data_IF_867137171551
#
_entry.id   IF_867137171551
#
_cell.length_a   1.000
_cell.length_b   1.000
_cell.length_c   1.000
_cell.angle_alpha   90.00
_cell.angle_beta   90.00
_cell.angle_gamma   90.00
#
_symmetry.space_group_name_H-M   'P 1'
#
loop_
_entity.id
_entity.type
_entity.pdbx_description
1 polymer ?
#
# COMPACT_ATOMS: atom_id res chain seq x y z
N UNK A 1 5.74 5.94 21.48
CA UNK A 1 5.04 4.77 21.28
C UNK A 1 5.45 4.67 19.29
N UNK A 2 4.98 5.49 18.64
CA UNK A 2 5.42 5.62 16.97
C UNK A 2 6.65 6.89 17.59
N UNK A 3 7.81 5.95 17.24
CA UNK A 3 9.55 6.49 17.64
C UNK A 3 9.99 6.26 16.07
N UNK A 4 10.90 6.95 15.81
CA UNK A 4 11.40 6.47 14.75
C UNK A 4 13.07 5.22 15.94
N UNK A 5 13.59 4.43 15.00
CA UNK A 5 14.24 3.61 16.07
C UNK A 5 15.52 4.97 15.27
N UNK A 6 16.53 4.76 16.21
CA UNK A 6 17.76 5.03 16.63
C UNK A 6 19.37 4.40 15.42
N UNK A 7 18.49 3.39 15.06
CA UNK A 7 18.91 2.35 14.07
C UNK A 7 18.42 2.15 12.64
N UNK A 8 17.89 3.65 12.17
CA UNK A 8 17.56 3.89 10.82
C UNK A 8 18.47 3.33 9.89
N UNK A 9 18.31 2.06 9.10
CA UNK A 9 19.17 2.26 7.40
C UNK A 9 18.50 2.53 6.27
N UNK A 10 18.91 3.47 6.01
CA UNK A 10 18.19 4.55 4.55
C UNK A 10 18.17 4.14 3.45
N UNK A 11 18.29 3.90 2.39
CA UNK A 11 18.65 3.52 0.89
C UNK A 11 17.83 4.38 0.57
N UNK A 12 18.77 4.66 -0.67
CA UNK A 12 17.95 6.02 -1.83
C UNK A 12 18.96 5.76 -3.06
N UNK A 13 17.83 5.24 -3.86
CA UNK A 13 17.61 5.28 -5.50
C UNK A 13 17.05 6.01 -6.04
N UNK A 14 17.69 6.54 -7.10
CA UNK A 14 17.02 6.96 -8.26
C UNK A 14 16.75 5.77 -9.38
N UNK A 15 15.39 6.33 -9.61
CA UNK A 15 15.03 5.53 -10.99
C UNK A 15 13.77 6.15 -11.63
N UNK A 16 13.89 6.33 -12.87
CA UNK A 16 13.39 6.89 -13.89
C UNK A 16 13.61 8.52 -13.12
N UNK A 17 14.48 9.04 -12.70
CA UNK A 17 14.29 10.57 -12.85
C UNK A 17 13.68 11.14 -11.02
N UNK A 18 12.78 10.06 -10.28
CA UNK A 18 12.36 9.76 -8.77
C UNK A 18 12.61 9.55 -7.89
N UNK A 19 13.02 9.63 -6.74
CA UNK A 19 13.91 8.96 -5.61
C UNK A 19 12.48 8.26 -4.89
N UNK A 20 13.51 6.60 -4.76
CA UNK A 20 12.42 5.84 -3.94
C UNK A 20 13.70 5.87 -2.63
N UNK A 21 12.92 6.22 -2.00
CA UNK A 21 13.59 5.71 -0.29
C UNK A 21 13.18 4.06 0.40
N UNK A 22 14.02 3.21 0.57
CA UNK A 22 13.44 1.78 1.72
C UNK A 22 14.40 2.36 2.77
N UNK A 23 13.88 2.04 3.49
CA UNK A 23 14.09 2.43 5.13
C UNK A 23 13.98 1.29 6.01
N UNK A 24 14.97 0.76 6.43
CA UNK A 24 14.97 -0.81 6.81
C UNK A 24 14.80 -0.27 8.88
N UNK A 25 14.47 -0.62 9.36
CA UNK A 25 14.09 -0.76 11.40
C UNK A 25 13.33 0.62 11.46
N UNK A 26 12.37 0.45 10.69
CA UNK A 26 12.03 2.23 10.84
C UNK A 26 11.60 2.46 11.99
N UNK A 27 10.88 1.92 12.68
CA UNK A 27 10.61 2.09 14.39
C UNK A 27 11.20 1.34 15.44
N UNK A 28 11.10 2.22 16.17
CA UNK A 28 11.81 1.48 17.41
C UNK A 28 11.20 -0.08 18.22
N UNK A 29 10.27 0.76 18.27
CA UNK A 29 9.37 -1.07 18.92
C UNK A 29 8.40 -1.06 17.88
N UNK A 30 8.58 -1.45 16.83
CA UNK A 30 7.52 -1.90 15.48
C UNK A 30 6.36 -3.10 16.34
N UNK A 31 6.92 -3.97 17.17
CA UNK A 31 5.99 -5.29 17.94
C UNK A 31 4.92 -4.56 18.55
N UNK A 32 5.35 -3.12 19.47
CA UNK A 32 4.69 -2.68 19.77
C UNK A 32 3.14 -1.84 19.06
N UNK A 33 3.76 -1.06 18.17
CA UNK A 33 3.03 -0.56 17.05
C UNK A 33 2.28 -1.80 16.40
N UNK A 34 2.55 -2.55 15.94
CA UNK A 34 1.83 -3.44 15.21
C UNK A 34 1.17 -3.99 15.73
N UNK A 35 0.86 -4.20 17.08
CA UNK A 35 -0.35 -4.13 18.40
C UNK A 35 -1.42 -3.43 18.28
N UNK A 36 -0.80 -2.45 18.78
CA UNK A 36 -1.16 -1.54 18.53
C UNK A 36 -2.58 -1.00 17.42
N UNK A 37 -1.88 -1.34 16.05
CA UNK A 37 -2.52 -0.69 14.88
C UNK A 37 -3.51 -1.82 14.68
N UNK A 38 -3.07 -3.23 14.51
CA UNK A 38 -3.81 -4.33 14.10
C UNK A 38 -4.17 -5.46 15.17
N UNK A 39 -4.47 -5.36 16.77
CA UNK A 39 -4.79 -5.66 17.78
C UNK A 39 -6.34 -6.19 17.53
N UNK A 40 -7.07 -5.12 16.90
CA UNK A 40 -8.50 -5.13 16.36
C UNK A 40 -8.34 -5.28 15.55
N UNK A 41 -9.58 -5.98 14.51
CA UNK A 41 -9.64 -5.49 13.20
C UNK A 41 -10.71 -4.38 13.17
N UNK A 42 -9.28 -3.80 11.99
CA UNK A 42 -9.90 -2.00 11.54
C UNK A 42 -11.40 -2.34 10.91
N UNK A 43 -12.43 -1.19 10.63
CA UNK A 43 -13.74 -1.65 10.12
C UNK A 43 -13.47 -1.53 8.88
N UNK A 44 -14.23 -2.58 8.17
CA UNK A 44 -14.27 -2.95 6.79
C UNK A 44 -14.58 -1.23 5.91
N UNK A 45 -13.75 -1.44 4.67
CA UNK A 45 -13.94 -0.02 4.40
C UNK A 45 -15.55 0.02 3.80
N UNK A 46 -15.80 1.49 3.70
CA UNK A 46 -17.51 1.97 4.22
C UNK A 46 -17.86 1.45 2.47
N UNK A 47 -17.26 1.82 1.23
CA UNK A 47 -18.30 0.93 0.28
C UNK A 47 -18.52 -0.56 -0.03
N UNK A 48 -17.89 -0.89 1.27
CA UNK A 48 -18.23 -2.84 1.20
C UNK A 48 -19.81 -2.65 1.87
N UNK A 49 -20.11 -1.85 2.42
CA UNK A 49 -21.76 -2.03 2.88
C UNK A 49 -22.66 -1.20 2.29
N UNK A 50 -22.49 -1.30 0.87
CA UNK A 50 -23.37 -0.95 -0.58
C UNK A 50 -24.17 -2.63 -0.83
N UNK A 51 -25.27 -2.60 -0.47
CA UNK A 51 -25.59 -3.83 -0.96
C UNK A 51 -25.97 -4.39 -2.33
N UNK A 52 -25.81 -3.28 -3.26
CA UNK A 52 -25.57 -3.91 -4.88
C UNK A 52 -24.24 -4.34 -4.90
N UNK A 53 -23.37 -4.66 -4.20
CA UNK A 53 -22.06 -5.48 -4.24
C UNK A 53 -22.16 -6.31 -3.28
N UNK A 54 -22.55 -7.39 -3.60
CA UNK A 54 -22.78 -8.11 -2.69
C UNK A 54 -21.75 -9.52 -2.88
N UNK A 55 -20.74 -9.27 -4.17
CA UNK A 55 -19.41 -10.22 -4.14
C UNK A 55 -18.33 -9.33 -3.63
N UNK A 56 -17.91 -9.44 -2.42
CA UNK A 56 -17.12 -8.87 -1.97
C UNK A 56 -15.74 -9.83 -2.10
N UNK A 57 -14.88 -9.64 -3.27
CA UNK A 57 -13.64 -10.46 -3.49
C UNK A 57 -12.42 -10.04 -2.88
N UNK A 58 -12.36 -9.56 -1.85
CA UNK A 58 -11.20 -9.42 -0.39
C UNK A 58 -12.04 -8.96 0.52
N UNK A 59 -11.17 -8.69 1.57
CA UNK A 59 -11.27 -8.00 3.12
C UNK A 59 -10.53 -6.73 2.99
N UNK A 60 -11.07 -5.55 2.93
CA UNK A 60 -10.01 -4.52 2.84
C UNK A 60 -10.76 -3.56 4.21
N UNK A 61 -9.67 -3.60 5.44
CA UNK A 61 -10.12 -3.30 6.36
C UNK A 61 -9.59 -1.79 6.45
N UNK A 62 -9.49 -0.69 6.55
CA UNK A 62 -9.26 0.40 6.78
C UNK A 62 -9.54 1.62 7.70
N UNK A 63 -8.45 1.68 8.36
CA UNK A 63 -8.50 2.95 9.66
C UNK A 63 -7.96 3.99 9.24
N UNK A 64 -8.53 5.33 9.41
CA UNK A 64 -7.54 6.57 8.84
C UNK A 64 -7.54 6.61 10.69
N UNK A 65 -6.42 6.58 10.43
CA UNK A 65 -5.63 7.32 12.08
C UNK A 65 -4.58 8.51 11.90
N UNK A 66 -5.18 9.23 12.88
CA UNK A 66 -4.51 10.98 12.84
C UNK A 66 -4.34 10.65 14.60
N UNK A 67 -2.61 10.58 14.47
CA UNK A 67 -2.54 10.80 16.25
C UNK A 67 -1.29 10.98 15.93
N UNK A 68 -1.65 12.47 17.02
CA UNK A 68 -0.50 13.76 17.59
C UNK A 68 1.01 12.96 17.28
N UNK A 69 0.91 11.93 18.11
CA UNK A 69 2.20 11.22 18.23
C UNK A 69 3.14 10.56 16.83
N UNK A 70 2.68 10.48 15.71
CA UNK A 70 2.74 10.48 14.47
C UNK A 70 3.57 11.70 13.69
N UNK A 71 3.64 12.87 14.79
CA UNK A 71 3.97 13.68 13.93
C UNK A 71 5.71 14.09 13.91
N UNK A 72 6.56 13.43 14.89
CA UNK A 72 7.89 13.32 14.76
C UNK A 72 8.02 12.35 13.21
N UNK A 73 7.17 11.25 12.79
CA UNK A 73 7.45 10.46 11.26
C UNK A 73 6.77 11.18 10.54
N UNK A 74 5.94 12.16 10.47
CA UNK A 74 5.39 12.87 9.48
C UNK A 74 6.49 13.55 8.74
N UNK A 75 6.81 14.65 9.99
CA UNK A 75 7.92 15.53 9.69
C UNK A 75 9.00 14.96 8.72
N UNK A 76 9.59 14.03 9.59
CA UNK A 76 10.85 13.30 8.81
C UNK A 76 10.40 12.92 7.47
N UNK A 77 9.46 12.30 6.73
CA UNK A 77 8.99 11.38 5.88
C UNK A 77 8.88 13.02 4.64
N UNK A 78 8.32 13.65 5.35
CA UNK A 78 7.86 15.24 4.47
C UNK A 78 9.27 15.99 4.47
N UNK A 79 10.06 15.92 5.12
CA UNK A 79 11.08 15.81 4.89
C UNK A 79 12.33 15.36 3.41
N UNK A 80 12.14 14.08 3.75
CA UNK A 80 12.84 13.33 2.72
C UNK A 80 11.96 13.55 1.38
N UNK A 81 10.56 13.73 1.27
CA UNK A 81 9.90 13.49 -0.32
C UNK A 81 9.90 14.76 -0.47
N UNK A 82 10.07 15.74 0.46
CA UNK A 82 10.06 17.41 -0.15
C UNK A 82 8.79 17.49 -0.53
N UNK A 83 7.87 16.94 0.04
CA UNK A 83 6.34 17.21 -0.14
C UNK A 83 5.46 17.72 1.06
N UNK A 84 4.86 18.09 1.36
CA UNK A 84 3.92 18.27 2.51
C UNK A 84 2.75 17.15 3.05
N UNK A 85 2.33 16.78 3.96
CA UNK A 85 1.69 15.84 4.73
C UNK A 85 0.09 15.95 4.31
N UNK A 86 -0.25 15.37 3.56
CA UNK A 86 -1.71 14.98 3.29
C UNK A 86 -2.05 14.54 5.36
N UNK A 87 -2.19 15.63 5.78
CA UNK A 87 -3.09 15.32 7.69
C UNK A 87 -3.61 14.20 7.68
N UNK A 88 -4.49 14.18 6.36
CA UNK A 88 -5.68 13.01 7.18
C UNK A 88 -6.09 11.94 6.44
N UNK A 89 -4.72 11.52 5.68
CA UNK A 89 -4.45 10.88 4.74
C UNK A 89 -3.14 9.18 5.62
N UNK A 90 -3.12 9.52 6.82
CA UNK A 90 -2.62 8.20 7.72
C UNK A 90 -3.66 6.64 7.39
N UNK A 91 -3.49 6.08 6.61
CA UNK A 91 -4.36 4.94 6.80
C UNK A 91 -3.47 3.51 7.42
N UNK A 92 -4.07 2.49 8.54
CA UNK A 92 -4.09 1.46 8.48
C UNK A 92 -5.00 0.51 7.81
N UNK A 93 -4.14 -0.33 7.08
CA UNK A 93 -4.92 -1.14 6.12
C UNK A 93 -4.51 -2.59 6.80
N UNK A 94 -5.45 -3.51 6.19
CA UNK A 94 -5.45 -5.33 6.57
C UNK A 94 -6.53 -5.47 5.38
N UNK A 95 -5.96 -6.19 4.52
CA UNK A 95 -6.42 -6.51 3.29
C UNK A 95 -5.50 -8.53 3.47
N UNK A 96 -7.18 -8.74 2.82
CA UNK A 96 -7.09 -10.24 2.59
C UNK A 96 -7.95 -10.84 1.50
N UNK A 97 -7.70 -11.98 0.61
CA UNK A 97 -8.57 -12.18 -0.65
C UNK A 97 -9.56 -13.49 0.21
N UNK A 98 -10.59 -13.97 -0.70
CA UNK A 98 -11.13 -15.08 -0.33
C UNK A 98 -11.16 -15.90 -1.12
N UNK A 99 -10.94 -16.87 -0.86
CA UNK A 99 -10.32 -18.58 -1.88
C UNK A 99 -11.30 -18.62 -2.79
N UNK A 100 -12.41 -18.33 -2.58
CA UNK A 100 -13.55 -19.26 -3.96
C UNK A 100 -13.02 -18.60 -5.24
N UNK A 101 -12.87 -17.33 -5.24
CA UNK A 101 -12.69 -16.13 -6.64
C UNK A 101 -11.70 -15.72 -7.59
N UNK A 102 -10.45 -16.12 -6.64
CA UNK A 102 -9.57 -16.11 -7.11
C UNK A 102 -8.46 -16.64 -7.53
N UNK A 103 -9.12 -17.75 -8.46
CA UNK A 103 -7.91 -19.32 -9.21
C UNK A 103 -6.98 -18.68 -10.46
N UNK A 104 -7.36 -17.33 -10.33
CA UNK A 104 -6.33 -16.88 -11.45
C UNK A 104 -5.75 -15.11 -11.14
N UNK A 105 -5.25 -14.91 -9.58
CA UNK A 105 -4.47 -14.12 -9.47
C UNK A 105 -2.93 -14.44 -10.17
N UNK A 106 -2.75 -15.22 -10.44
CA UNK A 106 -1.33 -15.76 -11.08
C UNK A 106 -1.59 -15.13 -12.66
N UNK A 107 -2.45 -15.20 -13.24
CA UNK A 107 -2.80 -14.26 -14.49
C UNK A 107 -3.21 -12.62 -13.95
N UNK A 108 -3.38 -11.99 -13.28
CA UNK A 108 -4.18 -10.80 -12.87
C UNK A 108 -2.89 -10.30 -12.09
N UNK A 109 -2.80 -8.83 -12.13
CA UNK A 109 -2.21 -7.88 -11.31
C UNK A 109 -3.43 -7.20 -10.22
N UNK A 110 -3.28 -6.70 -8.97
CA UNK A 110 -3.89 -5.75 -8.87
C UNK A 110 -3.81 -4.18 -9.36
N UNK A 111 -4.55 -3.55 -9.24
CA UNK A 111 -5.54 -2.58 -10.05
C UNK A 111 -4.35 -1.72 -9.81
N UNK A 112 -3.54 -1.25 -10.63
CA UNK A 112 -2.71 0.12 -10.84
C UNK A 112 -3.47 1.36 -10.63
N UNK A 113 -2.89 2.38 -9.57
CA UNK A 113 -3.44 3.21 -9.22
C UNK A 113 -2.50 4.67 -9.35
N UNK A 114 -2.85 5.55 -9.68
CA UNK A 114 -1.74 7.48 -8.68
C UNK A 114 -2.39 7.86 -7.66
N UNK A 115 -1.51 8.31 -6.95
CA UNK A 115 -2.00 9.44 -5.88
C UNK A 115 -1.44 10.46 -5.67
N UNK A 116 -1.55 11.57 -5.44
CA UNK A 116 -1.84 13.41 -5.47
C UNK A 116 0.08 12.97 -5.15
N UNK A 117 0.73 12.33 -4.32
CA UNK A 117 2.18 12.69 -4.18
C UNK A 117 2.90 11.58 -3.97
N UNK A 118 3.57 11.86 -3.14
CA UNK A 118 4.80 10.75 -2.45
C UNK A 118 3.55 9.70 -1.42
N UNK A 119 4.09 8.06 -1.32
CA UNK A 119 3.40 7.41 -0.66
C UNK A 119 4.31 6.91 0.27
N UNK A 120 4.42 7.04 1.45
CA UNK A 120 5.13 5.92 2.40
C UNK A 120 4.55 4.66 3.01
N UNK A 121 4.99 3.67 3.09
CA UNK A 121 4.34 2.43 2.50
C UNK A 121 5.02 1.62 4.02
N UNK A 122 5.27 1.46 5.29
CA UNK A 122 5.14 0.37 6.44
C UNK A 122 5.02 -0.85 5.93
N UNK A 123 5.35 -2.52 6.64
CA UNK A 123 4.64 -3.37 6.00
C UNK A 123 4.92 -3.99 7.47
N UNK A 124 3.96 -4.64 7.79
CA UNK A 124 3.87 -5.57 9.35
C UNK A 124 4.06 -6.69 9.40
N UNK A 125 3.99 -7.36 8.04
CA UNK A 125 4.01 -9.04 8.03
C UNK A 125 5.12 -9.45 8.31
N UNK A 126 5.46 -10.45 9.71
CA UNK A 126 6.87 -11.11 9.84
C UNK A 126 7.03 -12.25 8.46
N UNK A 127 8.42 -12.07 8.01
CA UNK A 127 8.68 -12.98 7.27
C UNK A 127 7.77 -12.69 5.70
N UNK A 128 7.29 -11.67 4.91
CA UNK A 128 6.79 -11.84 3.76
C UNK A 128 7.49 -10.70 3.47
N UNK A 129 8.61 -11.48 2.37
CA UNK A 129 9.37 -10.77 1.64
C UNK A 129 9.59 -10.68 -0.05
N UNK A 130 8.04 -10.89 -0.25
CA UNK A 130 7.37 -11.23 -1.73
C UNK A 130 6.50 -10.16 -2.30
N UNK A 131 5.60 -10.21 -1.33
CA UNK A 131 4.27 -9.31 -1.48
C UNK A 131 4.25 -8.00 -1.26
N UNK A 132 5.06 -7.32 -2.02
CA UNK A 132 5.32 -6.12 -1.31
C UNK A 132 4.72 -4.77 -2.37
N UNK A 133 4.58 -4.22 -3.07
CA UNK A 133 3.99 -3.24 -3.59
C UNK A 133 5.09 -2.80 -5.12
N UNK A 134 4.31 -3.40 -6.44
CA UNK A 134 4.66 -3.01 -7.89
C UNK A 134 4.41 -1.80 -8.58
N UNK A 135 5.78 -1.22 -9.27
CA UNK A 135 5.40 -0.22 -9.62
C UNK A 135 5.19 -0.78 -10.93
N UNK A 136 4.54 0.44 -11.76
CA UNK A 136 4.23 -0.20 -13.64
C UNK A 136 4.90 1.49 -13.96
N UNK A 137 4.80 0.77 -15.68
CA UNK A 137 4.87 2.12 -16.46
C UNK A 137 3.80 2.88 -16.50
N UNK A 138 3.60 4.34 -17.22
CA UNK A 138 2.42 4.81 -17.45
C UNK A 138 1.39 4.31 -18.79
N UNK A 139 0.42 3.83 -18.58
CA UNK A 139 -0.69 3.34 -19.21
C UNK A 139 -1.27 4.22 -20.01
N UNK A 140 -0.24 4.01 -21.43
CA UNK A 140 -0.65 5.08 -22.60
C UNK A 140 -1.94 4.48 -23.26
N UNK A 141 -2.21 3.62 -23.58
CA UNK A 141 -4.11 3.51 -23.78
C UNK A 141 -5.23 3.45 -22.30
N UNK A 142 -5.39 4.61 -22.18
CA UNK A 142 -6.48 5.13 -20.93
C UNK A 142 -7.73 4.57 -21.69
N UNK A 143 -8.45 4.10 -23.09
CA UNK A 143 -9.49 3.46 -23.10
C UNK A 143 -10.04 2.24 -22.77
N UNK A 144 -8.98 1.63 -22.68
CA UNK A 144 -8.85 0.59 -21.80
C UNK A 144 -9.41 0.74 -20.40
N UNK A 145 -9.00 1.74 -19.72
CA UNK A 145 -9.40 1.66 -18.01
C UNK A 145 -10.97 1.88 -18.05
N UNK A 146 -11.55 2.50 -19.08
CA UNK A 146 -12.66 3.03 -19.16
C UNK A 146 -13.90 2.15 -19.00
N UNK A 147 -13.84 0.32 -19.10
CA UNK A 147 -14.53 -0.55 -19.26
C UNK A 147 -14.92 -0.90 -17.64
N UNK A 148 -14.18 0.20 -16.49
CA UNK A 148 -14.44 -0.46 -15.17
C UNK A 148 -14.52 0.95 -14.80
N UNK A 149 -14.90 2.50 -15.24
CA UNK A 149 -15.10 3.43 -14.54
C UNK A 149 -16.12 3.84 -13.61
N UNK A 150 -17.02 2.95 -13.88
CA UNK A 150 -18.58 2.81 -13.54
C UNK A 150 -18.51 1.44 -11.70
N UNK A 151 -17.04 0.82 -11.82
CA UNK A 151 -17.37 -0.63 -10.54
C UNK A 151 -16.33 0.15 -9.84
N UNK A 152 -16.40 0.81 -8.62
CA UNK A 152 -15.64 1.06 -7.48
C UNK A 152 -14.26 -0.21 -7.38
N UNK A 153 -12.72 0.21 -7.52
CA UNK A 153 -11.61 -0.50 -7.09
C UNK A 153 -12.03 -1.78 -6.86
N UNK A 154 -12.86 -1.77 -5.39
CA UNK A 154 -12.68 -2.72 -5.04
C UNK A 154 -13.44 -3.86 -5.01
N UNK A 155 -14.33 -3.76 -6.11
CA UNK A 155 -15.43 -4.85 -6.45
C UNK A 155 -14.66 -5.46 -8.30
N UNK A 156 -14.05 -4.50 -8.86
CA UNK A 156 -12.89 -5.46 -9.80
C UNK A 156 -11.59 -4.90 -9.47
N UNK A 157 -10.84 -5.17 -8.55
CA UNK A 157 -9.28 -4.86 -8.80
C UNK A 157 -8.16 -5.16 -9.43
N UNK A 158 -8.71 -6.08 -10.09
CA UNK A 158 -7.86 -7.29 -10.73
C UNK A 158 -8.04 -7.09 -12.30
N UNK A 159 -6.54 -6.93 -12.88
CA UNK A 159 -6.55 -6.50 -14.34
C UNK A 159 -5.38 -7.43 -15.34
N UNK A 160 -5.75 -7.93 -16.43
CA UNK A 160 -4.77 -8.45 -17.06
C UNK A 160 -3.62 -8.21 -16.85
N UNK A 161 -2.44 -9.08 -16.80
CA UNK A 161 -1.11 -8.88 -16.61
C UNK A 161 -0.73 -8.14 -18.17
N UNK A 162 -1.31 -8.54 -18.98
CA UNK A 162 -0.49 -7.92 -20.50
C UNK A 162 -0.58 -6.48 -20.74
N UNK A 163 -1.91 -5.80 -19.59
CA UNK A 163 -2.07 -4.99 -20.46
C UNK A 163 -1.60 -3.58 -19.40
N UNK A 164 -0.47 -3.88 -18.34
CA UNK A 164 0.72 -3.61 -17.48
C UNK A 164 2.10 -3.88 -17.56
N UNK A 165 2.75 -2.76 -17.88
CA UNK A 165 4.42 -3.04 -17.61
C UNK A 165 4.70 -2.79 -16.39
N UNK A 166 4.96 -3.88 -15.43
CA UNK A 166 5.68 -3.98 -14.20
C UNK A 166 7.24 -3.63 -14.59
N UNK A 167 7.08 -2.70 -13.99
CA UNK A 167 8.60 -1.77 -13.89
C UNK A 167 9.73 -2.24 -12.87
N UNK A 168 9.30 -2.08 -11.38
CA UNK A 168 9.65 -2.06 -10.30
C UNK A 168 8.87 -3.22 -9.28
N UNK A 169 9.61 -4.02 -8.45
CA UNK A 169 8.66 -4.23 -6.91
C UNK A 169 9.46 -3.72 -5.81
N UNK A 170 8.81 -3.05 -5.23
CA UNK A 170 9.32 -2.46 -3.90
C UNK A 170 8.92 -3.58 -2.74
N UNK A 171 9.99 -4.64 -2.27
CA UNK A 171 10.37 -5.41 -1.46
C UNK A 171 9.78 -5.29 -0.30
N UNK A 172 8.81 -6.17 0.66
CA UNK A 172 8.51 -5.41 1.77
C UNK A 172 9.06 -6.74 2.89
N UNK A 173 9.73 -5.74 4.16
CA UNK A 173 10.37 -6.55 4.67
C UNK A 173 9.86 -6.17 6.45
N UNK A 174 9.53 -7.26 7.40
CA UNK A 174 8.69 -6.37 8.68
C UNK A 174 9.66 -5.10 9.13
N UNK A 175 8.66 -4.02 9.56
CA UNK A 175 9.30 -2.86 10.06
C UNK A 175 10.16 -2.06 8.44
N UNK A 176 10.07 -2.15 7.72
CA UNK A 176 10.38 -1.52 6.73
C UNK A 176 9.09 -0.64 5.67
N UNK A 177 10.23 0.76 5.87
CA UNK A 177 9.22 2.10 5.06
C UNK A 177 9.67 1.72 3.85
N UNK A 178 9.12 2.03 2.50
CA UNK A 178 9.11 2.00 1.48
C UNK A 178 8.76 3.98 1.22
N UNK A 179 9.07 4.87 0.54
CA UNK A 179 8.78 5.71 0.08
C UNK A 179 8.97 6.59 -0.88
N UNK A 180 8.13 6.40 -2.04
CA UNK A 180 8.06 6.96 -3.18
C UNK A 180 6.89 7.41 -4.36
N UNK A 181 7.57 8.12 -5.35
CA UNK A 181 6.41 9.14 -6.24
C UNK A 181 5.32 8.61 -6.67
N UNK A 182 4.01 8.02 -5.61
CA UNK A 182 2.97 7.53 -6.18
C UNK A 182 2.10 8.19 -7.17
N UNK A 183 2.64 9.27 -7.30
CA UNK A 183 1.94 10.38 -8.82
C UNK A 183 2.51 9.79 -10.07
N UNK A 184 3.62 9.63 -10.31
CA UNK A 184 4.51 9.17 -11.07
C UNK A 184 4.34 7.77 -11.43
N UNK A 185 4.01 7.23 -10.31
CA UNK A 185 4.36 5.37 -10.85
C UNK A 185 3.39 5.15 -10.61
N UNK A 186 2.02 4.59 -11.65
CA UNK A 186 1.06 3.61 -11.09
C UNK A 186 1.49 2.45 -10.31
N UNK A 187 0.66 2.00 -9.28
CA UNK A 187 1.72 1.35 -8.34
C UNK A 187 0.11 0.44 -7.86
N UNK A 188 0.58 -1.04 -7.10
CA UNK A 188 -0.49 -1.67 -6.45
C UNK A 188 -0.45 -3.20 -5.81
N UNK A 189 -0.45 -3.42 -5.07
CA UNK A 189 0.07 -5.17 -4.35
C UNK A 189 0.69 -5.94 -5.18
N UNK A 190 1.75 -6.36 -4.76
CA UNK A 190 2.40 -7.35 -5.85
C UNK A 190 2.17 -8.64 -4.62
N UNK A 191 0.60 -9.51 -5.08
CA UNK A 191 0.25 -10.52 -4.97
C UNK A 191 0.85 -11.85 -5.84
N UNK A 192 1.72 -12.42 -5.50
CA UNK A 192 2.66 -13.60 -6.09
C UNK A 192 2.32 -14.65 -5.50
N UNK A 193 2.08 -14.83 -4.52
CA UNK A 193 1.60 -16.27 -3.52
C UNK A 193 0.13 -16.51 -3.00
N UNK A 194 -0.12 -17.22 -2.61
CA UNK A 194 -1.62 -17.59 -1.65
C UNK A 194 -1.74 -17.17 -0.58
N UNK A 195 -0.66 -16.71 0.17
CA UNK A 195 -0.40 -16.23 1.24
C UNK A 195 -1.84 -15.85 2.21
N UNK A 196 -2.33 -14.05 1.69
CA UNK A 196 -3.32 -13.63 1.67
C UNK A 196 -4.56 -13.73 0.94
N UNK A 197 -4.53 -15.31 0.66
CA UNK A 197 -5.74 -15.95 0.11
C UNK A 197 -6.67 -17.04 1.73
N UNK A 198 -6.21 -16.88 2.83
CA UNK A 198 -5.93 -17.25 3.92
C UNK A 198 -7.01 -16.60 5.19
N UNK A 199 -6.32 -17.15 6.18
CA UNK A 199 -6.90 -16.02 7.37
C UNK A 199 -5.87 -14.89 7.89
N UNK A 200 -4.77 -14.86 7.13
CA UNK A 200 -3.63 -14.23 6.89
C UNK A 200 -4.30 -12.97 6.37
N UNK A 201 -3.97 -11.38 7.31
CA UNK A 201 -4.22 -10.47 6.43
C UNK A 201 -2.84 -9.86 6.14
N UNK A 202 -2.66 -8.98 5.06
CA UNK A 202 -1.70 -8.41 4.59
C UNK A 202 -2.07 -6.69 5.61
N UNK A 203 -0.79 -6.66 6.37
CA UNK A 203 -1.06 -5.06 7.44
C UNK A 203 0.08 -4.55 7.03
N UNK A 204 -0.30 -2.96 6.52
CA UNK A 204 0.73 -2.05 6.44
C UNK A 204 -0.23 -0.50 6.80
N UNK A 205 1.06 0.17 7.18
CA UNK A 205 0.11 1.80 7.47
C UNK A 205 1.09 2.40 6.38
N UNK A 206 -0.07 3.31 5.70
CA UNK A 206 0.14 3.96 4.44
C UNK A 206 0.26 5.54 5.23
N UNK A 207 1.20 6.36 4.82
CA UNK A 207 1.96 8.06 4.62
C UNK A 207 1.39 8.34 3.04
N UNK A 208 0.51 9.14 3.17
CA UNK A 208 0.00 10.15 1.87
C UNK A 208 0.83 11.64 1.89
N UNK A 209 1.11 12.02 0.79
CA UNK A 209 1.91 13.16 0.76
C UNK A 209 1.56 13.77 -0.34
N UNK A 210 0.73 15.37 -0.16
CA UNK A 210 0.55 16.41 -1.42
C UNK A 210 1.72 17.06 -2.27
N UNK A 211 1.84 16.72 -3.32
CA UNK A 211 2.41 17.65 -4.49
C UNK A 211 2.26 19.13 -3.77
N UNK A 212 3.57 19.49 -3.70
CA UNK A 212 3.32 21.14 -3.62
C UNK A 212 3.63 21.97 -5.04
#
# INVERSE_FOLDING_TARGET
MFELSDNLEINTEIFQGSKIFTIDNFYENPDEISDYLFKEPAPLHKEYDNPTYNNVLFEDRRLRTYDVRLQPVINFLSKLSSQKPLLYDITTNQTRFNDDEFNDYKNCIWWPHVDEGYNGIVYFNKNDTECGTNLYSEITDVSEMNDYDNIPEHFAPWRQKEKYQKIKTLIPEYNRLVLFDGYKFPHGMNIINDRYFSDEYRNNQVFFFERA
#
